data_IF_058478210789
#
_entry.id   IF_058478210789
#
_cell.length_a   1.000
_cell.length_b   1.000
_cell.length_c   1.000
_cell.angle_alpha   90.00
_cell.angle_beta   90.00
_cell.angle_gamma   90.00
#
_symmetry.space_group_name_H-M   'P 1'
#
loop_
_entity.id
_entity.type
_entity.pdbx_description
1 polymer ?
#
# COMPACT_ATOMS: atom_id res chain seq x y z
N UNK A 1 -4.15 -54.43 -10.18
CA UNK A 1 -3.97 -52.87 -10.57
C UNK A 1 -4.93 -52.13 -11.63
N UNK A 2 -5.83 -50.94 -10.25
CA UNK A 2 -6.67 -50.30 -10.51
C UNK A 2 -6.85 -49.40 -9.04
N UNK A 3 -5.40 -49.22 -8.04
CA UNK A 3 -5.52 -48.45 -7.26
C UNK A 3 -5.02 -47.40 -7.30
N UNK A 4 -3.93 -47.16 -8.03
CA UNK A 4 -2.29 -46.33 -8.17
C UNK A 4 -3.06 -44.81 -8.80
N UNK A 5 -4.00 -45.02 -9.42
CA UNK A 5 -4.62 -43.70 -10.72
C UNK A 5 -5.85 -42.46 -9.63
N UNK A 6 -5.79 -42.79 -8.25
CA UNK A 6 -6.34 -41.63 -8.09
C UNK A 6 -6.07 -40.70 -6.97
N UNK A 7 -4.79 -40.56 -6.35
CA UNK A 7 -4.17 -40.14 -5.92
C UNK A 7 -3.28 -39.03 -6.16
N UNK A 8 -3.33 -38.57 -7.70
CA UNK A 8 -2.59 -37.56 -8.77
C UNK A 8 -3.66 -36.45 -8.59
N UNK A 9 -4.71 -36.54 -8.75
CA UNK A 9 -6.06 -35.39 -9.42
C UNK A 9 -6.19 -34.69 -8.22
N UNK A 10 -6.33 -35.00 -6.76
CA UNK A 10 -6.30 -34.07 -5.91
C UNK A 10 -5.27 -33.21 -5.14
N UNK A 11 -3.97 -33.22 -5.38
CA UNK A 11 -2.59 -32.69 -4.95
C UNK A 11 -2.68 -31.07 -6.11
N UNK A 12 -3.45 -31.37 -7.51
CA UNK A 12 -3.22 -30.45 -8.21
C UNK A 12 -4.65 -29.23 -7.73
N UNK A 13 -5.44 -29.56 -7.41
CA UNK A 13 -6.90 -28.92 -6.95
C UNK A 13 -6.06 -27.79 -5.82
N UNK A 14 -5.59 -28.68 -4.75
CA UNK A 14 -5.13 -28.19 -3.42
C UNK A 14 -4.10 -27.13 -3.62
N UNK A 15 -3.04 -27.07 -4.50
CA UNK A 15 -2.54 -25.77 -5.20
C UNK A 15 -2.82 -25.01 -5.90
N UNK A 16 -3.89 -24.78 -6.61
CA UNK A 16 -4.97 -24.12 -7.25
C UNK A 16 -5.55 -22.99 -5.90
N UNK A 17 -5.98 -23.58 -5.35
CA UNK A 17 -6.70 -23.43 -3.82
C UNK A 17 -6.06 -22.35 -2.79
N UNK A 18 -4.60 -22.33 -2.55
CA UNK A 18 -3.53 -21.60 -2.16
C UNK A 18 -3.41 -20.14 -2.29
N UNK A 19 -3.80 -20.04 -4.07
CA UNK A 19 -3.31 -18.72 -5.01
C UNK A 19 -4.59 -17.88 -4.59
N UNK A 20 -5.81 -18.02 -4.49
CA UNK A 20 -6.77 -17.55 -3.62
C UNK A 20 -7.33 -17.40 -2.44
N UNK A 21 -7.48 -16.03 -1.78
CA UNK A 21 -8.08 -15.26 -0.84
C UNK A 21 -8.03 -15.32 0.89
N UNK A 22 -6.65 -14.57 0.68
CA UNK A 22 -6.69 -14.12 1.60
C UNK A 22 -7.06 -12.87 0.76
N UNK A 23 -8.18 -12.33 0.49
CA UNK A 23 -9.01 -10.96 0.53
C UNK A 23 -8.25 -10.17 0.92
N UNK A 24 -6.75 -9.57 0.93
CA UNK A 24 -6.03 -8.80 1.75
C UNK A 24 -6.84 -7.73 1.39
N UNK A 25 -7.37 -7.02 3.17
CA UNK A 25 -7.83 -6.02 3.31
C UNK A 25 -7.12 -4.64 2.52
N UNK A 26 -7.55 -4.44 1.27
CA UNK A 26 -7.22 -3.16 0.63
C UNK A 26 -7.57 -1.90 1.19
N UNK A 27 -7.12 -0.68 1.56
CA UNK A 27 -8.10 0.60 2.19
C UNK A 27 -7.22 1.39 1.01
N UNK A 28 -7.85 2.51 0.38
CA UNK A 28 -7.16 3.56 0.39
C UNK A 28 -6.05 4.38 1.44
N UNK A 29 -5.19 4.35 0.89
CA UNK A 29 -3.98 5.17 1.86
C UNK A 29 -4.41 6.76 1.78
N UNK A 30 -3.95 7.94 1.77
CA UNK A 30 -3.45 9.11 1.30
C UNK A 30 -2.95 9.90 2.69
N UNK A 31 -2.22 11.02 2.47
CA UNK A 31 -1.61 11.27 3.31
C UNK A 31 -1.49 13.13 2.48
N UNK A 32 -1.52 14.19 3.11
CA UNK A 32 -1.28 15.68 2.62
C UNK A 32 0.16 16.12 3.06
N UNK A 33 1.02 16.77 2.04
CA UNK A 33 1.78 17.59 2.49
C UNK A 33 1.87 18.74 1.71
N UNK A 34 2.17 20.36 2.88
CA UNK A 34 2.25 21.43 2.75
C UNK A 34 3.57 22.05 2.49
N UNK A 35 3.95 22.56 1.62
CA UNK A 35 4.79 23.36 1.30
C UNK A 35 4.92 25.07 0.56
N UNK A 36 6.45 25.54 0.49
CA UNK A 36 6.15 26.87 0.07
C UNK A 36 6.36 26.64 -1.86
N UNK A 37 6.92 25.67 -1.92
CA UNK A 37 6.99 25.14 -3.54
C UNK A 37 6.04 23.68 -4.12
N UNK A 38 5.55 23.71 -5.37
CA UNK A 38 4.94 22.43 -5.63
C UNK A 38 5.87 21.09 -5.65
N UNK A 39 6.97 21.21 -5.65
CA UNK A 39 7.62 20.21 -5.93
C UNK A 39 8.03 19.88 -4.64
N UNK A 40 8.50 20.28 -3.29
CA UNK A 40 8.63 20.19 -1.94
C UNK A 40 7.31 19.40 -1.62
N UNK A 41 6.08 20.26 -2.12
CA UNK A 41 4.61 19.94 -1.63
C UNK A 41 4.24 18.54 -1.64
N UNK A 42 4.66 18.21 -3.08
CA UNK A 42 4.63 16.71 -3.87
C UNK A 42 5.40 15.66 -3.25
N UNK A 43 6.95 15.74 -2.86
CA UNK A 43 7.76 15.32 -2.06
C UNK A 43 7.21 15.14 -0.73
N UNK A 44 6.77 15.62 -0.19
CA UNK A 44 6.11 15.67 1.00
C UNK A 44 5.14 14.35 1.28
N UNK A 45 4.05 15.14 0.14
CA UNK A 45 3.25 14.42 0.19
C UNK A 45 2.63 12.86 0.41
N UNK A 46 3.99 12.81 -0.77
CA UNK A 46 4.50 11.08 -1.49
C UNK A 46 5.28 10.38 -0.10
N UNK A 47 6.57 11.13 0.59
CA UNK A 47 6.69 10.12 1.66
C UNK A 47 5.80 10.49 2.85
N UNK A 48 5.08 11.09 3.27
CA UNK A 48 3.92 11.01 4.20
C UNK A 48 2.90 9.85 3.81
N UNK A 49 2.30 9.88 2.76
CA UNK A 49 2.10 8.40 2.38
C UNK A 49 3.02 7.30 2.40
N UNK A 50 4.01 6.93 1.90
CA UNK A 50 4.47 6.12 1.88
C UNK A 50 5.07 5.15 3.65
N UNK A 51 5.45 6.64 4.22
CA UNK A 51 5.10 6.35 5.85
C UNK A 51 4.15 5.78 6.06
N UNK A 52 3.04 6.46 6.32
CA UNK A 52 1.74 5.46 6.18
C UNK A 52 1.51 4.71 6.08
N UNK A 53 1.83 4.19 5.11
CA UNK A 53 1.47 3.06 4.60
C UNK A 53 2.39 2.08 5.38
N UNK A 54 3.49 2.19 5.31
CA UNK A 54 4.39 1.43 6.37
C UNK A 54 4.33 1.33 8.11
N UNK A 55 3.78 2.59 8.40
CA UNK A 55 3.61 2.23 9.78
C UNK A 55 2.12 1.45 10.15
N UNK A 56 1.44 1.36 9.32
CA UNK A 56 0.04 0.67 9.13
C UNK A 56 0.59 -0.69 9.27
N UNK A 57 1.90 -1.16 8.65
CA UNK A 57 1.85 -2.49 8.10
C UNK A 57 1.43 -3.20 6.65
N UNK A 58 1.07 -1.96 5.87
CA UNK A 58 0.10 -1.81 4.69
C UNK A 58 1.66 -2.19 3.50
N UNK A 59 0.67 -2.57 2.37
CA UNK A 59 2.01 -2.96 1.47
C UNK A 59 1.44 -2.02 0.16
N UNK A 60 1.88 -1.24 -0.46
CA UNK A 60 0.98 -0.29 -1.23
C UNK A 60 0.92 -1.06 -2.55
N UNK A 61 0.00 -0.97 -3.21
CA UNK A 61 -0.64 -1.48 -4.65
C UNK A 61 -0.84 -0.31 -5.94
N UNK A 62 -0.47 -0.54 -6.98
CA UNK A 62 -0.69 0.45 -8.13
C UNK A 62 0.17 1.35 -8.14
N UNK A 63 0.07 2.45 -8.73
CA UNK A 63 0.46 4.37 -9.09
C UNK A 63 0.15 4.71 -7.69
N UNK A 64 0.52 5.60 -7.32
CA UNK A 64 1.02 6.44 -6.49
C UNK A 64 -0.05 8.12 -7.16
N UNK A 65 -1.40 8.44 -6.36
CA UNK A 65 -1.98 9.60 -7.65
C UNK A 65 -2.30 10.55 -6.46
N UNK A 66 -1.31 11.71 -7.08
CA UNK A 66 -0.87 13.08 -6.70
C UNK A 66 -1.63 14.18 -6.95
N UNK A 67 -2.80 14.93 -6.31
CA UNK A 67 -3.42 16.11 -6.79
C UNK A 67 -2.82 17.39 -5.77
N UNK A 68 -2.61 18.37 -6.48
CA UNK A 68 -2.21 19.86 -5.70
C UNK A 68 -3.31 20.86 -5.85
N UNK A 69 -3.13 21.36 -4.90
CA UNK A 69 -4.12 22.66 -4.96
C UNK A 69 -2.56 24.12 -4.50
N UNK A 70 -3.21 24.99 -5.04
CA UNK A 70 -2.38 26.12 -4.87
C UNK A 70 -3.07 27.23 -3.86
N UNK A 71 -2.87 27.24 -3.14
CA UNK A 71 -3.33 28.45 -1.92
C UNK A 71 -2.81 29.60 -1.63
N UNK A 72 -3.27 30.66 -1.04
CA UNK A 72 -2.14 31.80 -1.13
C UNK A 72 -1.46 32.10 -0.64
N UNK A 73 -0.69 31.42 -0.02
CA UNK A 73 0.54 31.08 0.96
C UNK A 73 1.43 29.90 0.79
N UNK A 74 0.76 28.63 0.58
CA UNK A 74 1.76 27.47 0.83
C UNK A 74 0.86 26.50 -0.50
N UNK A 75 1.34 25.65 -0.84
CA UNK A 75 0.79 24.10 -1.79
C UNK A 75 1.21 23.25 -1.42
N UNK A 76 -0.59 23.09 -1.45
CA UNK A 76 -1.23 22.03 -0.51
C UNK A 76 -1.40 20.40 -1.72
N UNK A 77 -0.61 19.54 -1.24
CA UNK A 77 -0.95 18.36 -2.05
C UNK A 77 -1.49 17.24 -1.21
N UNK A 78 -2.00 16.40 -1.91
CA UNK A 78 -2.69 15.16 -1.36
C UNK A 78 -2.50 13.98 -2.56
N UNK A 79 -1.36 12.84 -1.76
CA UNK A 79 -1.31 11.70 -2.71
C UNK A 79 -1.73 10.73 -1.78
N UNK A 80 -2.15 9.55 -2.86
CA UNK A 80 -3.14 8.48 -2.46
C UNK A 80 -2.91 7.39 -3.19
N UNK A 81 -2.56 6.18 -2.28
CA UNK A 81 -2.46 5.13 -2.83
C UNK A 81 -3.41 3.89 -2.44
N UNK A 82 -3.88 2.63 -3.14
CA UNK A 82 -3.93 1.36 -2.25
C UNK A 82 -3.03 0.94 -1.54
N UNK A 83 -3.63 0.39 -0.52
CA UNK A 83 -2.27 -0.48 0.06
C UNK A 83 -3.33 -1.71 1.28
N UNK A 84 -2.38 -3.14 0.57
CA UNK A 84 -3.33 -3.99 1.43
C UNK A 84 -2.64 -4.64 2.96
N UNK A 85 -3.25 -5.24 4.10
CA UNK A 85 -2.49 -5.97 4.41
C UNK A 85 -1.03 -7.22 3.97
N UNK A 86 -0.57 -7.01 4.67
CA UNK A 86 0.92 -7.67 4.11
C UNK A 86 2.23 -7.53 4.49
N UNK A 87 2.12 -6.62 5.11
CA UNK A 87 3.51 -5.84 5.62
C UNK A 87 4.13 -6.26 7.22
N UNK A 88 4.92 -5.71 7.43
CA UNK A 88 5.25 -5.98 9.58
C UNK A 88 4.76 -4.30 9.01
N UNK A 89 4.37 -4.13 10.36
CA UNK A 89 4.60 -2.27 10.74
C UNK A 89 5.57 -2.02 11.23
N UNK A 90 6.23 -0.35 10.60
CA UNK A 90 7.30 0.12 11.13
C UNK A 90 7.14 1.12 12.43
N UNK A 91 8.36 1.29 13.14
CA UNK A 91 8.18 2.26 14.16
C UNK A 91 8.44 3.65 13.31
N UNK A 92 6.70 4.66 13.41
CA UNK A 92 6.93 5.76 12.74
C UNK A 92 6.89 6.74 14.11
N UNK A 93 7.47 8.06 13.93
CA UNK A 93 7.35 9.13 14.31
C UNK A 93 6.50 9.87 13.64
N UNK A 94 5.32 9.54 13.62
CA UNK A 94 4.20 9.92 12.62
C UNK A 94 4.37 9.84 11.37
N UNK A 95 3.81 10.94 10.49
CA UNK A 95 4.21 10.42 9.11
C UNK A 95 5.17 11.01 7.89
N UNK A 96 6.21 11.25 8.68
CA UNK A 96 7.56 11.37 8.48
C UNK A 96 8.95 10.88 8.40
N UNK A 97 9.02 10.22 9.21
CA UNK A 97 10.39 9.23 9.94
C UNK A 97 9.62 7.65 10.27
N UNK A 98 9.94 6.74 9.99
CA UNK A 98 10.06 5.62 10.00
C UNK A 98 11.51 4.94 10.37
N UNK A 99 11.51 3.52 10.95
CA UNK A 99 12.51 2.94 11.94
C UNK A 99 12.71 1.59 11.15
#
# INVERSE_FOLDING_TARGET
MRIFKLGFAAAVVACALSATAQAAECTRVAAIGDNVTHDLAVLFSTNALKNTIAGRGLIGKGPVKTSCKTGSAMIECYSSQMACKGGTPAACLGPWLCF
#
